data_IF_053841471274
#
_entry.id   IF_053841471274
#
_cell.length_a   1.000
_cell.length_b   1.000
_cell.length_c   1.000
_cell.angle_alpha   90.00
_cell.angle_beta   90.00
_cell.angle_gamma   90.00
#
_symmetry.space_group_name_H-M   'P 1'
#
loop_
_entity.id
_entity.type
_entity.pdbx_description
1 polymer ?
#
# COMPACT_ATOMS: atom_id res chain seq x y z
N UNK A 1 -45.21 23.91 -35.19
CA UNK A 1 -44.68 22.30 -35.60
C UNK A 1 -43.83 21.29 -35.12
N UNK A 2 -43.77 22.09 -33.81
CA UNK A 2 -42.25 20.98 -33.06
C UNK A 2 -43.20 20.47 -31.93
N UNK A 3 -43.71 20.96 -31.01
CA UNK A 3 -44.68 20.43 -30.04
C UNK A 3 -45.06 18.50 -30.16
N UNK A 4 -46.07 18.74 -31.85
CA UNK A 4 -46.36 17.42 -32.05
C UNK A 4 -45.67 16.27 -32.23
N UNK A 5 -44.08 16.24 -32.40
CA UNK A 5 -43.28 15.96 -32.48
C UNK A 5 -42.29 15.28 -31.20
N UNK A 6 -42.24 15.43 -30.58
CA UNK A 6 -41.82 15.47 -29.12
C UNK A 6 -42.51 14.47 -28.11
N UNK A 7 -44.33 14.43 -28.46
CA UNK A 7 -45.29 14.54 -28.09
C UNK A 7 -45.32 12.73 -28.56
N UNK A 8 -45.13 12.44 -30.17
CA UNK A 8 -45.24 11.22 -30.28
C UNK A 8 -43.54 10.47 -30.20
N UNK A 9 -42.85 11.42 -29.92
CA UNK A 9 -41.70 10.62 -29.31
C UNK A 9 -41.56 10.00 -27.82
N UNK A 10 -42.66 10.70 -26.95
CA UNK A 10 -42.59 10.68 -25.72
C UNK A 10 -43.75 9.17 -25.23
N UNK A 11 -44.52 9.10 -26.51
CA UNK A 11 -45.76 8.69 -26.48
C UNK A 11 -45.58 7.35 -27.47
N UNK A 12 -44.27 6.72 -27.89
CA UNK A 12 -43.20 6.04 -28.42
C UNK A 12 -42.69 5.31 -27.17
N UNK A 13 -42.19 6.29 -26.86
CA UNK A 13 -41.13 5.44 -25.73
C UNK A 13 -41.96 4.75 -24.47
N UNK A 14 -42.61 5.57 -24.14
CA UNK A 14 -43.96 5.08 -23.30
C UNK A 14 -44.83 4.25 -23.56
N UNK A 15 -44.57 3.28 -24.49
CA UNK A 15 -45.16 1.86 -25.15
C UNK A 15 -44.55 1.17 -25.57
N UNK A 16 -42.82 1.51 -25.48
CA UNK A 16 -41.86 0.59 -25.38
C UNK A 16 -41.27 0.37 -23.76
N UNK A 17 -41.72 1.22 -23.05
CA UNK A 17 -41.29 0.96 -21.46
C UNK A 17 -42.26 -0.05 -20.62
N UNK A 18 -43.40 0.17 -21.60
CA UNK A 18 -44.90 -0.99 -20.99
C UNK A 18 -44.86 -2.07 -21.63
N UNK A 19 -43.92 -2.82 -22.46
CA UNK A 19 -43.89 -3.92 -23.46
C UNK A 19 -42.70 -4.55 -22.75
N UNK A 20 -41.48 -4.09 -21.78
CA UNK A 20 -40.10 -4.77 -21.63
C UNK A 20 -40.01 -5.38 -20.62
N UNK A 21 -41.17 -5.38 -19.55
CA UNK A 21 -41.02 -6.29 -18.28
C UNK A 21 -40.29 -6.13 -17.12
N UNK A 22 -41.18 -5.90 -15.98
CA UNK A 22 -40.22 -5.71 -14.40
C UNK A 22 -39.32 -6.88 -14.61
N UNK A 23 -37.95 -6.39 -13.66
CA UNK A 23 -37.40 -7.25 -13.35
C UNK A 23 -38.01 -8.04 -12.34
N UNK A 24 -37.04 -9.99 -12.42
CA UNK A 24 -38.17 -10.67 -11.87
C UNK A 24 -37.67 -11.30 -10.74
N UNK A 25 -36.90 -10.12 -9.68
CA UNK A 25 -36.50 -10.25 -8.74
C UNK A 25 -36.90 -9.15 -7.46
N UNK A 26 -37.08 -8.97 -6.11
CA UNK A 26 -37.05 -8.36 -5.46
C UNK A 26 -36.91 -7.24 -4.84
N UNK A 27 -36.63 -6.67 -5.88
CA UNK A 27 -35.00 -5.21 -5.07
C UNK A 27 -34.96 -5.19 -3.60
N UNK A 28 -36.66 -5.28 -2.65
CA UNK A 28 -36.38 -5.01 -1.67
C UNK A 28 -35.93 -6.26 -0.64
N UNK A 29 -36.12 -7.35 -1.06
CA UNK A 29 -35.24 -8.62 -0.59
C UNK A 29 -33.78 -8.45 -0.80
N UNK A 30 -33.64 -7.82 -2.22
CA UNK A 30 -31.59 -6.90 -2.36
C UNK A 30 -31.45 -6.20 -1.29
N UNK A 31 -32.19 -5.05 -0.82
CA UNK A 31 -31.83 -4.03 -0.02
C UNK A 31 -31.89 -4.66 1.87
N UNK A 32 -32.71 -5.71 2.17
CA UNK A 32 -33.08 -6.23 2.99
C UNK A 32 -32.09 -7.36 3.69
N UNK A 33 -31.33 -7.92 2.58
CA UNK A 33 -29.91 -8.30 3.23
C UNK A 33 -28.35 -7.71 2.61
N UNK A 34 -28.62 -6.69 2.47
CA UNK A 34 -27.58 -5.80 2.33
C UNK A 34 -27.65 -5.10 3.59
N UNK A 35 -28.67 -4.78 4.21
CA UNK A 35 -28.95 -3.79 5.81
C UNK A 35 -28.66 -4.67 6.54
N UNK A 36 -28.80 -6.17 6.61
CA UNK A 36 -28.37 -7.31 7.52
C UNK A 36 -27.19 -7.71 7.91
N UNK A 37 -26.34 -7.40 6.22
CA UNK A 37 -24.61 -7.63 6.07
C UNK A 37 -23.98 -6.49 7.07
N UNK A 38 -24.68 -4.86 6.78
CA UNK A 38 -24.20 -4.06 7.18
C UNK A 38 -24.35 -3.71 8.64
N UNK A 39 -25.75 -4.62 9.80
CA UNK A 39 -25.71 -4.49 10.56
C UNK A 39 -24.61 -5.57 11.66
N UNK A 40 -24.09 -6.53 10.85
CA UNK A 40 -23.37 -7.62 11.52
C UNK A 40 -21.96 -7.13 11.38
N UNK A 41 -21.45 -5.99 10.30
CA UNK A 41 -20.30 -5.70 10.28
C UNK A 41 -20.24 -4.52 12.02
N UNK A 42 -21.09 -3.72 11.46
CA UNK A 42 -20.99 -2.73 12.82
C UNK A 42 -21.19 -3.63 14.86
N UNK A 43 -21.55 -4.65 14.42
CA UNK A 43 -21.35 -5.45 15.70
C UNK A 43 -19.88 -6.02 16.20
N UNK A 44 -19.19 -6.22 15.15
CA UNK A 44 -17.61 -6.74 14.81
C UNK A 44 -16.63 -5.35 15.45
N UNK A 45 -17.30 -4.18 15.42
CA UNK A 45 -16.75 -3.09 15.85
C UNK A 45 -16.62 -2.44 17.07
N UNK A 46 -17.42 -3.17 18.01
CA UNK A 46 -17.71 -2.96 19.24
C UNK A 46 -17.32 -3.59 20.40
N UNK A 47 -16.49 -5.06 19.80
CA UNK A 47 -15.80 -5.88 20.52
C UNK A 47 -14.47 -6.35 21.02
N UNK A 48 -13.84 -5.40 19.57
CA UNK A 48 -12.00 -5.77 19.33
C UNK A 48 -11.60 -4.62 19.58
N UNK A 49 -10.68 -5.04 20.85
CA UNK A 49 -9.19 -4.21 21.12
C UNK A 49 -8.44 -4.02 19.81
N UNK A 50 -8.03 -2.30 19.37
CA UNK A 50 -7.52 -2.16 18.03
C UNK A 50 -5.87 -2.41 18.44
N UNK A 51 -5.35 -3.62 18.15
CA UNK A 51 -4.24 -4.32 18.27
C UNK A 51 -3.75 -3.36 16.65
N UNK A 52 -3.29 -2.19 16.49
CA UNK A 52 -2.48 -1.78 15.45
C UNK A 52 -1.32 -2.54 15.30
N UNK A 53 -1.13 -3.39 14.51
CA UNK A 53 0.29 -4.40 13.48
C UNK A 53 0.67 -3.59 12.37
N UNK A 54 2.13 -3.10 12.85
CA UNK A 54 2.71 -2.05 11.48
C UNK A 54 2.76 -2.57 10.55
N UNK A 55 2.19 -4.04 10.28
CA UNK A 55 2.18 -4.67 9.19
C UNK A 55 1.28 -4.08 8.07
N UNK A 56 0.54 -3.45 8.28
CA UNK A 56 -0.68 -2.80 7.44
C UNK A 56 -0.49 -2.37 6.35
N UNK A 57 0.76 -1.64 6.11
CA UNK A 57 1.22 -0.69 5.00
C UNK A 57 1.85 -1.75 3.50
N UNK A 58 2.09 -2.96 4.50
CA UNK A 58 2.54 -3.72 3.31
C UNK A 58 1.13 -4.64 2.48
N UNK A 59 -0.34 -4.29 2.65
CA UNK A 59 -0.72 -4.99 1.32
C UNK A 59 -0.93 -4.82 -0.05
N UNK A 60 -0.37 -5.71 -1.12
CA UNK A 60 -0.81 -5.33 -2.25
C UNK A 60 -2.21 -5.44 -2.47
N UNK A 61 -2.26 -4.03 -3.48
CA UNK A 61 -3.32 -3.79 -4.34
C UNK A 61 -3.85 -4.76 -5.14
N UNK A 62 -5.18 -5.90 -4.71
CA UNK A 62 -5.91 -6.30 -4.81
C UNK A 62 -6.93 -5.87 -4.69
N UNK A 63 -7.75 -5.39 -5.27
CA UNK A 63 -8.88 -4.91 -4.28
C UNK A 63 -10.15 -5.35 -5.16
N UNK A 64 -10.96 -5.34 -4.64
CA UNK A 64 -12.46 -4.82 -5.42
C UNK A 64 -13.07 -3.58 -4.34
N UNK A 65 -13.65 -2.58 -5.52
CA UNK A 65 -13.65 -1.42 -4.69
C UNK A 65 -15.39 -1.55 -4.16
N UNK A 66 -15.48 -0.74 -3.38
CA UNK A 66 -17.21 -0.41 -2.55
C UNK A 66 -16.91 0.53 -1.98
N UNK A 67 -17.50 1.88 -2.26
CA UNK A 67 -17.13 3.05 -1.41
C UNK A 67 -18.08 3.44 -0.50
N UNK A 68 -17.76 5.21 0.00
CA UNK A 68 -18.83 5.56 0.23
C UNK A 68 -18.01 6.75 1.09
N UNK A 69 -17.73 8.16 1.22
CA UNK A 69 -17.75 9.10 1.89
C UNK A 69 -16.75 10.63 1.56
N UNK A 70 -17.37 11.48 0.78
CA UNK A 70 -16.58 12.65 0.70
C UNK A 70 -15.91 13.49 1.74
N UNK A 71 -14.49 14.28 2.00
CA UNK A 71 -14.54 15.45 2.21
C UNK A 71 -13.11 16.26 1.49
N UNK A 72 -13.15 16.84 0.92
CA UNK A 72 -12.42 17.83 0.31
C UNK A 72 -11.90 18.89 1.23
N UNK A 73 -10.84 18.93 1.76
CA UNK A 73 -9.92 20.09 2.06
C UNK A 73 -9.07 20.75 1.34
N UNK A 74 -9.09 21.82 0.47
CA UNK A 74 -8.00 22.54 0.15
C UNK A 74 -7.54 23.30 1.54
N UNK A 75 -6.52 22.98 2.47
CA UNK A 75 -5.42 24.06 2.86
C UNK A 75 -4.77 24.70 2.48
N UNK A 76 -4.18 26.17 2.77
CA UNK A 76 -3.02 26.74 2.45
C UNK A 76 -1.82 26.45 3.83
N UNK A 77 -0.81 26.21 3.08
CA UNK A 77 0.69 25.98 3.87
C UNK A 77 0.33 26.79 5.00
N UNK A 78 0.53 26.41 5.94
CA UNK A 78 0.75 27.11 7.44
C UNK A 78 2.49 26.67 7.85
N UNK A 79 2.76 28.13 8.16
CA UNK A 79 4.09 28.50 8.13
C UNK A 79 4.82 27.33 8.97
N UNK A 80 6.27 26.87 9.51
CA UNK A 80 6.51 25.94 10.05
C UNK A 80 5.97 24.15 9.90
N UNK A 81 6.76 23.85 9.03
CA UNK A 81 6.44 22.10 9.08
C UNK A 81 6.95 21.42 10.31
N UNK A 82 6.28 21.11 11.34
CA UNK A 82 6.84 20.08 12.35
C UNK A 82 7.74 19.92 11.74
N UNK A 83 9.14 19.75 12.49
CA UNK A 83 10.22 18.51 12.21
C UNK A 83 9.58 17.05 12.43
N UNK A 84 9.75 16.44 11.14
CA UNK A 84 9.69 15.08 10.52
C UNK A 84 10.30 14.40 11.79
N UNK A 85 11.44 14.66 12.17
CA UNK A 85 12.14 14.10 12.51
C UNK A 85 11.59 13.46 14.36
N UNK A 86 10.53 14.18 14.83
CA UNK A 86 9.84 14.13 16.14
C UNK A 86 8.57 12.82 15.50
N UNK A 87 8.35 12.37 14.44
CA UNK A 87 6.90 11.91 14.11
C UNK A 87 7.62 10.15 14.35
N UNK A 88 9.10 9.65 14.78
CA UNK A 88 9.55 8.43 14.82
C UNK A 88 10.75 8.50 15.31
N UNK A 89 11.50 9.48 15.21
CA UNK A 89 13.23 9.61 15.20
C UNK A 89 13.73 9.39 16.68
N UNK A 90 15.08 8.64 16.82
CA UNK A 90 15.28 8.39 18.39
C UNK A 90 15.85 7.15 18.31
N UNK A 91 15.17 5.61 17.25
CA UNK A 91 15.36 4.46 17.62
C UNK A 91 17.02 3.57 17.36
N UNK A 92 17.28 4.63 16.64
CA UNK A 92 19.10 4.53 15.73
C UNK A 92 18.61 3.72 14.63
N UNK A 93 17.76 3.63 14.06
CA UNK A 93 17.17 2.60 13.13
C UNK A 93 17.86 2.96 11.44
N UNK A 94 17.43 4.82 11.86
CA UNK A 94 17.62 5.31 10.56
C UNK A 94 19.52 5.61 10.49
N UNK A 95 19.99 6.02 10.94
CA UNK A 95 21.49 5.61 11.66
C UNK A 95 22.46 4.56 10.55
N UNK A 96 21.63 3.44 10.93
CA UNK A 96 21.79 1.76 11.07
C UNK A 96 21.59 1.67 9.09
N UNK A 97 20.46 2.24 8.69
CA UNK A 97 20.06 2.42 7.39
C UNK A 97 20.86 3.05 6.65
N UNK A 98 20.65 4.22 6.79
CA UNK A 98 22.12 5.48 6.14
C UNK A 98 23.38 4.58 6.15
N UNK A 99 23.95 3.84 7.30
CA UNK A 99 25.10 3.36 6.84
C UNK A 99 25.10 1.88 5.97
N UNK A 100 24.20 1.32 5.46
CA UNK A 100 23.83 0.44 4.77
C UNK A 100 23.86 0.63 3.01
N UNK A 101 23.21 2.03 3.37
CA UNK A 101 23.01 2.38 1.44
C UNK A 101 23.88 3.06 0.27
N UNK A 102 23.92 2.96 -0.67
CA UNK A 102 25.11 3.61 -1.66
C UNK A 102 25.40 4.89 -1.05
N UNK A 103 26.67 5.78 -1.30
CA UNK A 103 26.78 6.65 -1.91
C UNK A 103 25.56 7.80 -2.82
N UNK A 104 25.20 8.61 -1.90
CA UNK A 104 24.31 9.07 -2.86
C UNK A 104 22.48 9.02 -3.09
N UNK A 105 22.28 7.85 -2.06
CA UNK A 105 20.82 7.47 -1.81
C UNK A 105 20.27 8.53 -0.97
N UNK A 106 20.64 9.43 -0.41
CA UNK A 106 19.90 10.52 0.60
C UNK A 106 20.11 10.90 1.94
N UNK A 107 19.44 11.39 2.57
CA UNK A 107 19.35 11.36 3.99
C UNK A 107 18.29 10.78 4.45
N UNK A 108 18.34 9.87 5.67
CA UNK A 108 17.62 9.28 6.30
C UNK A 108 17.41 9.27 7.08
N UNK A 109 16.02 9.62 7.05
CA UNK A 109 14.72 10.03 8.23
C UNK A 109 13.85 8.90 8.27
N UNK A 110 13.62 8.14 9.99
CA UNK A 110 12.53 7.33 10.33
C UNK A 110 11.45 8.40 10.60
N UNK A 111 10.12 7.72 9.37
CA UNK A 111 8.91 8.43 9.79
C UNK A 111 7.60 7.10 10.40
N UNK A 112 6.70 7.51 10.69
CA UNK A 112 5.47 6.89 10.20
C UNK A 112 4.40 7.14 9.32
N UNK A 113 4.50 6.18 8.26
CA UNK A 113 3.61 6.46 7.01
C UNK A 113 1.89 6.35 7.61
N UNK A 114 1.31 6.23 8.88
CA UNK A 114 0.14 6.15 9.21
C UNK A 114 -0.27 7.14 9.81
N UNK A 115 0.73 7.68 10.70
CA UNK A 115 0.46 9.40 11.02
C UNK A 115 1.04 10.07 9.93
N UNK A 116 1.60 10.42 8.39
CA UNK A 116 1.51 11.27 7.78
C UNK A 116 0.28 10.83 6.74
N UNK A 117 -0.03 9.38 6.69
CA UNK A 117 -0.86 9.48 5.58
C UNK A 117 -2.53 9.35 5.89
N UNK A 118 -2.52 9.33 7.33
CA UNK A 118 -3.79 8.81 7.77
C UNK A 118 -4.35 9.34 9.31
N UNK A 119 -3.37 10.56 9.48
CA UNK A 119 -3.58 11.00 10.95
C UNK A 119 -3.49 10.65 12.30
N UNK A 120 -3.05 9.55 12.58
CA UNK A 120 -2.95 8.19 13.28
C UNK A 120 -2.22 8.87 14.39
N UNK A 121 -2.15 8.58 15.55
CA UNK A 121 -2.23 8.84 16.63
C UNK A 121 -0.45 7.66 16.86
N UNK A 122 0.49 8.58 17.42
CA UNK A 122 1.92 7.93 17.23
C UNK A 122 2.32 7.20 17.76
N UNK A 123 1.58 7.20 19.06
CA UNK A 123 1.66 5.56 20.33
C UNK A 123 0.92 4.79 19.50
N UNK A 124 -0.06 4.74 19.50
CA UNK A 124 -0.88 3.57 18.58
C UNK A 124 -0.02 3.25 17.05
N UNK A 125 0.30 4.05 16.09
CA UNK A 125 1.36 3.85 14.80
C UNK A 125 2.53 2.98 15.36
N UNK A 126 3.36 3.47 16.74
CA UNK A 126 4.09 2.07 16.53
C UNK A 126 4.99 1.51 17.60
N UNK A 127 3.56 1.40 18.46
CA UNK A 127 2.70 0.29 19.03
C UNK A 127 3.07 -1.48 18.88
N UNK A 128 3.49 -1.41 17.66
CA UNK A 128 3.39 -2.58 17.18
C UNK A 128 4.92 -2.87 17.84
N UNK A 129 4.73 -4.98 17.41
CA UNK A 129 5.83 -5.48 17.38
C UNK A 129 6.91 -5.59 16.23
N UNK A 130 8.32 -5.15 16.22
CA UNK A 130 9.03 -5.12 15.24
C UNK A 130 9.93 -6.40 15.21
N UNK A 131 10.04 -7.24 13.90
CA UNK A 131 10.13 -8.40 14.13
C UNK A 131 11.53 -8.21 13.46
N UNK A 132 12.12 -7.44 12.75
CA UNK A 132 13.04 -6.97 12.23
C UNK A 132 13.60 -5.47 12.68
N UNK A 133 15.27 -5.69 12.71
CA UNK A 133 16.09 -4.76 13.42
C UNK A 133 15.88 -3.58 12.80
N UNK A 134 15.73 -3.38 11.30
CA UNK A 134 15.36 -2.25 10.59
C UNK A 134 13.98 -2.03 10.22
N UNK A 135 12.97 -2.75 10.87
CA UNK A 135 11.46 -2.53 10.25
C UNK A 135 11.06 -1.18 10.83
N UNK A 136 10.32 -0.68 9.08
CA UNK A 136 9.77 0.49 9.57
C UNK A 136 10.16 1.10 8.19
N UNK A 137 9.36 2.34 8.29
CA UNK A 137 9.35 3.39 6.93
C UNK A 137 10.21 4.60 7.44
N UNK A 138 11.29 4.95 6.21
CA UNK A 138 12.08 5.82 6.20
C UNK A 138 11.87 6.80 4.70
N UNK A 139 12.04 8.21 5.19
CA UNK A 139 11.95 9.36 4.24
C UNK A 139 13.34 9.41 3.65
N UNK A 140 13.95 9.38 2.79
CA UNK A 140 14.74 9.75 2.22
C UNK A 140 14.48 10.83 1.09
N UNK A 141 15.86 11.94 1.48
CA UNK A 141 15.92 13.16 0.99
C UNK A 141 16.92 13.51 0.10
N UNK A 142 16.54 13.68 -1.27
CA UNK A 142 17.46 14.13 -1.98
C UNK A 142 17.50 15.70 -2.60
N UNK A 143 18.49 16.38 -2.96
CA UNK A 143 18.44 18.30 -3.81
C UNK A 143 17.03 17.93 -4.44
N UNK A 144 16.15 17.19 -5.47
CA UNK A 144 15.18 16.93 -6.46
C UNK A 144 14.22 16.57 -5.31
N UNK A 145 13.98 15.97 -4.21
CA UNK A 145 12.41 16.09 -3.34
C UNK A 145 12.65 14.54 -2.55
N UNK A 146 11.82 14.05 -2.04
CA UNK A 146 11.53 12.89 -1.42
C UNK A 146 11.18 11.56 -1.52
N UNK A 147 11.91 10.88 -1.21
CA UNK A 147 11.08 8.99 -1.82
C UNK A 147 11.16 8.65 -0.13
N UNK A 148 10.66 7.26 -0.16
CA UNK A 148 10.68 6.36 0.67
C UNK A 148 11.08 5.16 0.44
N UNK A 149 11.59 4.67 2.11
CA UNK A 149 12.37 2.94 1.97
C UNK A 149 10.96 2.49 3.08
N UNK A 150 10.61 1.43 2.83
CA UNK A 150 10.01 0.55 3.74
C UNK A 150 10.58 -0.66 3.74
N UNK A 151 11.06 -1.04 5.34
CA UNK A 151 11.34 -2.17 5.37
C UNK A 151 10.56 -3.35 6.43
N UNK A 152 10.39 -4.49 6.17
CA UNK A 152 8.98 -5.16 6.97
C UNK A 152 9.99 -6.77 7.00
N UNK A 153 10.34 -7.36 8.13
CA UNK A 153 11.03 -8.44 8.31
C UNK A 153 9.23 -9.68 8.90
N UNK A 154 9.09 -10.75 8.11
CA UNK A 154 7.71 -10.91 8.39
C UNK A 154 8.11 -12.60 9.05
N UNK A 155 7.22 -12.64 9.73
CA UNK A 155 7.67 -14.65 9.98
C UNK A 155 6.06 -15.38 8.77
N UNK A 156 6.22 -16.58 8.72
CA UNK A 156 5.57 -17.01 8.54
C UNK A 156 3.76 -17.26 8.30
N UNK A 157 3.34 -17.20 9.99
CA UNK A 157 2.19 -16.65 10.37
C UNK A 157 1.48 -15.81 9.65
N UNK A 158 2.17 -14.46 10.02
CA UNK A 158 2.02 -13.39 8.60
C UNK A 158 1.91 -13.46 7.31
N UNK A 159 2.47 -14.12 6.56
CA UNK A 159 2.33 -14.86 5.42
C UNK A 159 1.01 -15.62 5.44
N UNK A 160 1.05 -16.37 5.78
CA UNK A 160 -0.39 -17.21 5.82
C UNK A 160 -1.76 -16.84 6.16
N UNK A 161 -1.70 -15.75 6.88
CA UNK A 161 -3.10 -14.98 7.18
C UNK A 161 -2.98 -13.97 6.23
N UNK A 162 -2.38 -13.09 5.66
CA UNK A 162 -2.21 -12.07 4.67
C UNK A 162 -1.99 -12.46 3.13
N UNK A 163 -1.22 -13.25 3.33
CA UNK A 163 -1.24 -13.80 1.42
C UNK A 163 -1.53 -15.46 1.79
N UNK A 164 -2.75 -15.78 1.56
CA UNK A 164 -2.73 -17.19 1.48
C UNK A 164 -2.89 -18.12 0.56
N UNK A 165 -2.55 -17.39 -0.91
CA UNK A 165 -2.23 -17.80 -2.04
C UNK A 165 -1.08 -17.59 -2.51
N UNK A 166 -0.05 -17.29 -1.83
CA UNK A 166 1.36 -16.85 -2.09
C UNK A 166 2.18 -17.44 -1.33
N UNK A 167 1.50 -18.25 -0.40
CA UNK A 167 2.84 -19.12 0.73
C UNK A 167 3.78 -19.55 0.23
N UNK A 168 4.05 -20.49 -0.91
CA UNK A 168 4.45 -20.90 -1.35
C UNK A 168 5.95 -20.03 -1.93
N UNK A 169 7.08 -20.76 -1.40
CA UNK A 169 8.57 -19.85 -1.48
C UNK A 169 8.75 -20.28 -3.17
N UNK A 170 8.16 -21.48 -3.64
CA UNK A 170 8.12 -21.59 -4.92
C UNK A 170 7.12 -20.99 -6.01
N UNK A 171 6.52 -20.49 -5.29
CA UNK A 171 5.42 -19.70 -6.69
C UNK A 171 5.92 -18.09 -7.07
N UNK A 172 6.08 -18.63 -8.46
CA UNK A 172 6.97 -17.50 -8.76
C UNK A 172 5.67 -16.29 -9.01
N UNK A 173 6.49 -15.20 -8.37
CA UNK A 173 5.62 -13.77 -8.82
C UNK A 173 5.75 -13.20 -10.13
N UNK A 174 6.52 -13.79 -10.80
CA UNK A 174 6.78 -13.31 -12.30
C UNK A 174 6.54 -13.79 -13.14
N UNK A 175 5.68 -15.10 -12.98
CA UNK A 175 4.40 -15.47 -13.22
C UNK A 175 3.27 -14.81 -13.69
N UNK A 176 2.74 -14.68 -14.64
CA UNK A 176 1.53 -14.50 -14.54
C UNK A 176 0.88 -14.99 -13.98
N UNK A 177 -0.28 -14.92 -12.68
CA UNK A 177 -0.91 -15.33 -11.96
C UNK A 177 -2.39 -15.10 -11.98
N UNK A 178 -3.47 -15.61 -12.01
CA UNK A 178 -4.70 -15.29 -12.04
C UNK A 178 -5.28 -14.34 -12.93
N UNK A 179 -6.35 -13.23 -12.71
CA UNK A 179 -6.93 -12.17 -13.69
C UNK A 179 -5.79 -10.69 -13.86
N UNK A 180 -5.41 -10.52 -12.65
CA UNK A 180 -4.32 -9.45 -12.59
C UNK A 180 -3.13 -8.99 -13.85
N UNK A 181 -2.81 -7.97 -13.77
CA UNK A 181 -1.96 -7.15 -14.60
C UNK A 181 -0.60 -8.10 -14.60
N UNK A 182 0.18 -8.67 -15.01
CA UNK A 182 1.64 -9.19 -15.12
C UNK A 182 2.56 -7.55 -14.25
N UNK A 183 3.42 -8.43 -13.37
CA UNK A 183 4.42 -7.84 -12.43
C UNK A 183 5.35 -7.13 -13.64
N UNK A 184 5.43 -5.80 -13.58
CA UNK A 184 5.97 -5.46 -14.31
C UNK A 184 7.85 -5.64 -14.23
N UNK A 185 8.75 -5.80 -15.08
CA UNK A 185 10.19 -6.00 -15.21
C UNK A 185 10.48 -6.70 -13.95
N UNK A 186 9.84 -7.66 -13.72
CA UNK A 186 9.88 -8.53 -12.40
C UNK A 186 11.05 -9.72 -12.89
N UNK A 187 11.72 -9.67 -11.18
CA UNK A 187 13.37 -10.62 -11.63
C UNK A 187 13.19 -11.17 -10.86
N UNK A 188 12.90 -12.79 -10.76
CA UNK A 188 12.97 -13.65 -9.92
C UNK A 188 14.85 -14.54 -9.80
N UNK A 189 15.02 -14.38 -8.82
CA UNK A 189 16.40 -15.14 -8.75
C UNK A 189 16.40 -16.01 -7.23
N UNK A 190 16.86 -16.94 -7.88
CA UNK A 190 17.51 -18.83 -6.73
C UNK A 190 18.55 -18.34 -6.29
N UNK A 191 18.99 -18.36 -5.05
CA UNK A 191 19.93 -17.59 -4.02
C UNK A 191 20.63 -18.85 -3.49
N UNK A 192 21.56 -19.27 -2.91
CA UNK A 192 22.44 -20.42 -2.21
C UNK A 192 21.86 -20.22 -0.55
N UNK A 193 21.54 -21.44 -0.59
CA UNK A 193 20.90 -21.67 1.09
C UNK A 193 19.24 -21.62 1.02
N UNK A 194 18.75 -22.18 -0.06
CA UNK A 194 17.48 -22.00 -0.38
C UNK A 194 16.43 -20.58 -0.26
N UNK A 195 17.16 -19.46 -0.84
CA UNK A 195 16.41 -18.31 -0.63
C UNK A 195 16.09 -17.84 -2.50
N UNK A 196 15.19 -17.00 -2.29
CA UNK A 196 14.60 -16.68 -3.72
C UNK A 196 14.49 -15.12 -2.94
N UNK A 197 14.96 -14.69 -4.22
CA UNK A 197 14.65 -12.84 -4.50
C UNK A 197 13.92 -12.83 -5.42
N UNK A 198 12.68 -11.91 -5.29
CA UNK A 198 12.03 -11.43 -6.52
C UNK A 198 11.94 -9.86 -6.55
N UNK A 199 12.27 -9.02 -7.18
CA UNK A 199 12.11 -7.66 -7.75
C UNK A 199 11.17 -7.21 -8.67
N UNK A 200 10.17 -6.45 -8.49
CA UNK A 200 9.86 -5.94 -9.78
C UNK A 200 9.47 -4.21 -9.44
N UNK A 201 9.09 -3.63 -10.35
CA UNK A 201 8.53 -2.19 -10.47
C UNK A 201 6.92 -2.88 -10.55
N UNK A 202 6.63 -1.24 -9.09
CA UNK A 202 5.28 -1.18 -9.12
C UNK A 202 5.12 0.32 -10.00
N UNK A 203 4.01 0.32 -11.21
CA UNK A 203 4.22 1.56 -11.85
C UNK A 203 3.55 2.50 -11.21
N UNK A 204 3.16 3.76 -11.45
CA UNK A 204 2.80 4.88 -10.44
C UNK A 204 1.20 4.60 -10.34
N UNK A 205 0.78 4.28 -8.83
CA UNK A 205 -0.55 4.31 -8.84
C UNK A 205 -1.21 5.32 -8.06
N UNK A 206 -2.59 5.38 -9.05
CA UNK A 206 -3.57 6.36 -8.41
C UNK A 206 -4.68 5.99 -7.65
N UNK A 207 -4.71 5.80 -6.47
CA UNK A 207 -5.73 5.58 -5.74
C UNK A 207 -6.90 6.64 -5.35
N UNK A 208 -8.11 6.35 -5.91
CA UNK A 208 -9.43 7.31 -6.32
C UNK A 208 -9.70 8.42 -4.88
N UNK A 209 -9.18 7.36 -3.57
CA UNK A 209 -9.51 8.22 -2.24
C UNK A 209 -8.17 8.09 -1.61
N UNK A 210 -6.98 7.49 -1.95
CA UNK A 210 -5.78 7.82 -1.65
C UNK A 210 -4.64 8.78 -2.23
N UNK A 211 -3.46 8.48 -1.72
CA UNK A 211 -1.96 9.04 -2.37
C UNK A 211 -1.91 8.90 -3.47
N UNK A 212 -1.39 9.41 -4.49
CA UNK A 212 -0.63 9.47 -5.90
C UNK A 212 0.59 8.92 -5.78
N UNK A 213 1.13 7.54 -5.62
CA UNK A 213 2.47 6.82 -5.50
C UNK A 213 2.96 7.42 -6.53
N UNK A 214 4.66 7.49 -6.62
CA UNK A 214 5.42 7.63 -7.26
C UNK A 214 5.51 5.70 -8.17
N UNK A 215 6.30 6.10 -8.72
CA UNK A 215 6.83 4.72 -9.45
C UNK A 215 7.87 4.34 -8.29
N UNK A 216 7.80 2.35 -8.10
CA UNK A 216 8.37 2.04 -7.15
C UNK A 216 8.87 0.94 -7.18
N UNK A 217 10.42 0.74 -6.39
CA UNK A 217 10.79 -0.97 -6.80
C UNK A 217 10.34 -1.74 -6.01
N UNK A 218 9.69 -2.89 -5.43
CA UNK A 218 9.46 -3.73 -4.42
C UNK A 218 10.17 -4.99 -4.55
N UNK A 219 11.11 -5.37 -3.61
CA UNK A 219 11.39 -6.45 -3.51
C UNK A 219 10.76 -7.68 -2.14
N UNK A 220 11.02 -8.63 -2.75
CA UNK A 220 10.45 -9.56 -1.38
C UNK A 220 11.93 -10.78 -1.60
N UNK A 221 12.44 -10.83 -0.52
CA UNK A 221 13.26 -11.64 -0.10
C UNK A 221 12.90 -13.01 0.92
N UNK A 222 12.47 -14.36 0.52
CA UNK A 222 12.19 -15.51 1.46
C UNK A 222 13.75 -16.06 1.65
N UNK A 223 13.27 -16.56 3.57
CA UNK A 223 14.46 -17.25 3.99
C UNK A 223 14.16 -18.40 3.99
N UNK A 224 15.34 -19.18 4.07
CA UNK A 224 15.16 -21.21 4.60
C UNK A 224 14.04 -20.99 5.78
N UNK A 225 14.09 -20.56 6.75
CA UNK A 225 13.60 -20.69 8.11
C UNK A 225 12.19 -19.94 7.58
N UNK A 226 12.00 -19.61 6.92
CA UNK A 226 10.34 -19.76 6.39
C UNK A 226 10.20 -18.05 6.56
N UNK A 227 10.89 -17.10 7.06
CA UNK A 227 10.61 -15.51 6.96
C UNK A 227 10.82 -14.74 5.75
N UNK A 228 10.35 -13.82 5.46
CA UNK A 228 9.82 -13.22 4.35
C UNK A 228 10.65 -11.27 4.95
N UNK A 229 11.55 -11.12 3.92
CA UNK A 229 11.94 -9.62 3.71
C UNK A 229 10.83 -8.99 2.70
N UNK A 230 10.47 -7.86 3.06
CA UNK A 230 9.90 -7.40 2.31
C UNK A 230 10.55 -5.85 2.13
N UNK A 231 10.92 -5.28 1.28
CA UNK A 231 11.36 -3.85 0.86
C UNK A 231 10.45 -3.19 -0.17
N UNK A 232 10.20 -1.97 -0.07
CA UNK A 232 9.75 -0.70 -0.39
C UNK A 232 10.28 0.13 -1.02
N UNK A 233 10.72 0.73 -2.34
CA UNK A 233 11.35 1.57 -2.58
C UNK A 233 10.95 2.41 -3.62
N UNK A 234 10.63 3.72 -3.11
CA UNK A 234 9.71 4.50 -3.92
C UNK A 234 9.77 5.82 -4.05
N UNK A 235 9.85 6.51 -5.30
CA UNK A 235 9.92 8.00 -5.48
C UNK A 235 8.74 8.93 -4.76
N UNK A 236 8.09 8.57 -3.67
CA UNK A 236 7.42 9.17 -2.71
C UNK A 236 6.04 9.35 -3.37
N UNK A 237 5.23 10.06 -2.63
CA UNK A 237 3.76 10.33 -3.05
C UNK A 237 3.40 11.71 -2.94
N UNK A 238 2.41 12.06 -3.98
CA UNK A 238 1.19 13.18 -3.66
C UNK A 238 0.18 12.95 -2.88
N UNK A 239 -0.05 14.35 -2.38
CA UNK A 239 -1.93 14.16 -1.28
C UNK A 239 -1.18 14.86 -0.14
N UNK A 240 -2.28 14.21 0.71
CA UNK A 240 -2.11 14.26 2.16
C UNK A 240 -0.66 14.05 2.60
N UNK A 241 -0.16 14.18 3.72
CA UNK A 241 0.71 14.18 4.26
C UNK A 241 2.48 14.20 3.39
N UNK A 242 2.55 14.45 2.62
CA UNK A 242 3.51 14.50 1.67
C UNK A 242 4.81 15.58 2.37
N UNK A 243 5.90 14.92 2.38
CA UNK A 243 7.05 15.52 3.13
C UNK A 243 8.15 16.59 1.86
N UNK A 244 7.50 16.75 0.67
CA UNK A 244 8.35 17.58 -0.08
C UNK A 244 7.38 17.07 -1.58
N UNK A 245 8.04 17.74 -2.56
CA UNK A 245 8.11 16.83 -4.20
C UNK A 245 8.97 15.42 -4.84
N UNK A 246 7.92 14.55 -5.25
CA UNK A 246 8.24 13.17 -5.25
C UNK A 246 9.87 12.93 -6.41
N UNK A 247 10.70 12.61 -5.68
CA UNK A 247 12.17 12.23 -6.35
C UNK A 247 12.27 11.74 -7.93
N UNK A 248 12.75 12.05 -8.54
CA UNK A 248 12.57 11.97 -10.45
C UNK A 248 12.71 10.13 -10.47
N UNK A 249 13.30 9.39 -9.29
CA UNK A 249 13.91 8.51 -9.32
C UNK A 249 13.18 7.74 -7.82
N UNK A 250 13.12 6.21 -7.80
CA UNK A 250 13.28 5.78 -6.44
C UNK A 250 14.73 5.72 -5.71
N UNK A 251 14.68 6.45 -4.74
CA UNK A 251 16.33 6.24 -3.51
C UNK A 251 17.21 4.99 -3.99
N UNK A 252 16.73 3.94 -4.79
CA UNK A 252 17.59 2.88 -4.91
C UNK A 252 16.95 2.58 -6.53
N UNK A 253 17.81 2.02 -7.10
CA UNK A 253 17.87 1.18 -8.67
C UNK A 253 18.22 -0.08 -7.89
N UNK A 254 17.92 -1.52 -9.24
CA UNK A 254 17.32 -2.63 -9.02
C UNK A 254 18.68 -3.17 -8.40
N UNK A 255 20.09 -2.79 -8.69
CA UNK A 255 21.11 -3.47 -8.38
C UNK A 255 21.39 -3.07 -7.09
N UNK A 256 21.19 -1.73 -6.74
CA UNK A 256 21.56 -0.93 -5.49
C UNK A 256 20.08 -1.98 -4.39
N UNK A 257 19.13 -2.04 -4.50
CA UNK A 257 17.92 -2.58 -4.11
C UNK A 257 18.51 -4.17 -3.78
N UNK A 258 19.23 -4.51 -4.88
CA UNK A 258 19.24 -6.00 -4.13
C UNK A 258 20.41 -6.37 -3.06
N UNK A 259 21.53 -5.36 -4.06
CA UNK A 259 22.71 -5.46 -3.04
C UNK A 259 22.38 -5.24 -1.36
N UNK A 260 21.31 -3.71 -0.82
CA UNK A 260 20.72 -3.72 0.59
C UNK A 260 19.56 -5.43 0.67
N UNK A 261 19.21 -5.78 0.03
CA UNK A 261 18.19 -6.95 0.41
C UNK A 261 18.79 -8.33 0.83
N UNK A 262 20.75 -8.45 0.46
CA UNK A 262 21.42 -9.41 0.60
C UNK A 262 22.00 -9.45 1.86
N UNK A 263 22.28 -7.88 2.41
CA UNK A 263 23.03 -8.49 3.90
C UNK A 263 22.24 -8.54 4.91
N UNK A 264 23.14 -9.41 5.57
CA UNK A 264 22.59 -9.84 6.94
C UNK A 264 22.17 -8.79 7.82
N UNK A 265 22.51 -7.56 7.99
CA UNK A 265 22.15 -6.75 9.13
C UNK A 265 20.91 -6.57 8.77
N UNK A 266 19.84 -6.60 7.39
CA UNK A 266 18.54 -6.19 6.40
C UNK A 266 17.53 -7.23 7.40
N UNK A 267 18.50 -8.43 7.65
CA UNK A 267 17.29 -9.69 8.36
C UNK A 267 17.76 -10.27 9.73
N UNK A 268 18.34 -8.90 10.44
CA UNK A 268 18.77 -9.15 11.74
C UNK A 268 17.79 -9.30 12.87
N UNK A 269 17.58 -9.86 13.69
CA UNK A 269 16.50 -9.81 14.52
C UNK A 269 16.52 -8.79 15.46
N UNK A 270 15.80 -8.07 16.19
CA UNK A 270 16.00 -6.89 16.88
C UNK A 270 16.97 -6.68 17.86
#
# INVERSE_FOLDING_TARGET
MSDARDDEVRDLLARAAAGAGGPSFDAAAVFAEAARVRRRRRAVLAGGALAVTAGALFTVSAVPSGGTGRASATASPSAAAPAHTELTGGSGREQRLAGLLPAGAGEVEEISLAVLLKDADLDAATSGESHGALDGWYAVRRGDGVGYLGVALHDRKYLEAKFPDEQEPAHDLCAPSGTGPPRTDCVREELTGGRVLTIWRQPRERNEDGPEWGEELTGRLVLPDGRTLFVRDSAGHRGHGQLGPLLRTPPLNREQLRALMLRPEVVADR
#
